data_IF_365163976829
#
_entry.id   IF_365163976829
#
_cell.length_a   1.000
_cell.length_b   1.000
_cell.length_c   1.000
_cell.angle_alpha   90.00
_cell.angle_beta   90.00
_cell.angle_gamma   90.00
#
_symmetry.space_group_name_H-M   'P 1'
#
loop_
_entity.id
_entity.type
_entity.pdbx_description
1 polymer ?
#
# COMPACT_ATOMS: atom_id res chain seq x y z
N UNK A 1 8.59 10.45 8.08
CA UNK A 1 7.35 11.17 8.11
C UNK A 1 6.52 10.02 8.04
N UNK A 2 4.95 9.69 8.56
CA UNK A 2 4.61 8.50 8.58
C UNK A 2 3.93 8.58 6.76
N UNK A 3 4.59 7.79 6.29
CA UNK A 3 3.64 7.41 4.99
C UNK A 3 1.91 6.57 5.03
N UNK A 4 1.34 7.28 3.88
CA UNK A 4 0.08 6.37 3.62
C UNK A 4 -0.09 5.60 1.94
N UNK A 5 -0.24 4.34 2.04
CA UNK A 5 -1.05 4.12 0.85
C UNK A 5 -2.44 4.48 0.58
N UNK A 6 -2.37 4.87 -0.43
CA UNK A 6 -3.86 5.13 -1.04
C UNK A 6 -4.35 5.04 -2.19
N UNK A 7 -5.64 4.33 -2.32
CA UNK A 7 -6.05 4.28 -3.52
C UNK A 7 -6.56 5.15 -4.14
N UNK A 8 -6.52 5.78 -5.20
CA UNK A 8 -6.68 6.95 -5.84
C UNK A 8 -7.46 6.66 -7.33
N UNK A 9 -8.31 7.15 -7.13
CA UNK A 9 -9.10 7.13 -9.01
C UNK A 9 -9.06 8.17 -9.12
N UNK A 10 -8.66 8.28 -10.87
CA UNK A 10 -9.09 9.16 -11.82
C UNK A 10 -9.52 9.43 -12.78
N UNK A 11 -9.92 10.38 -13.39
CA UNK A 11 -10.61 10.62 -14.81
C UNK A 11 -8.98 10.53 -15.71
N UNK A 12 -9.43 10.14 -17.24
CA UNK A 12 -8.18 10.23 -17.91
C UNK A 12 -7.85 11.09 -18.99
N UNK A 13 -6.85 12.00 -19.25
CA UNK A 13 -7.13 12.62 -20.85
C UNK A 13 -5.97 12.57 -21.44
N UNK A 14 -6.06 11.63 -22.60
CA UNK A 14 -4.88 11.09 -23.17
C UNK A 14 -3.89 10.20 -22.65
N UNK A 15 -4.88 9.18 -21.99
CA UNK A 15 -4.45 8.17 -21.31
C UNK A 15 -3.62 8.59 -19.64
N UNK A 16 -3.31 10.12 -19.22
CA UNK A 16 -2.50 10.73 -18.11
C UNK A 16 -3.60 11.32 -17.55
N UNK A 17 -3.56 10.84 -15.83
CA UNK A 17 -4.56 11.10 -14.65
C UNK A 17 -4.32 12.33 -15.02
N UNK A 18 -5.79 12.93 -14.42
CA UNK A 18 -5.74 14.08 -14.02
C UNK A 18 -6.21 14.28 -12.68
N UNK A 19 -5.44 15.43 -11.44
CA UNK A 19 -5.79 15.42 -10.24
C UNK A 19 -7.08 16.18 -10.15
N UNK A 20 -7.21 16.91 -10.43
CA UNK A 20 -8.68 17.81 -10.29
C UNK A 20 -9.84 16.88 -9.93
N UNK A 21 -9.75 15.99 -11.00
CA UNK A 21 -11.17 14.89 -11.05
C UNK A 21 -10.63 13.61 -9.90
N UNK A 22 -9.42 14.03 -9.17
CA UNK A 22 -9.40 12.61 -7.70
C UNK A 22 -10.01 12.67 -7.01
N UNK A 23 -10.08 10.91 -6.89
CA UNK A 23 -11.36 10.90 -6.21
C UNK A 23 -10.43 9.38 -4.86
N UNK A 24 -10.28 9.88 -3.50
CA UNK A 24 -9.85 8.47 -2.97
C UNK A 24 -10.40 8.21 -2.30
N UNK A 25 -10.58 6.25 -2.74
CA UNK A 25 -11.41 5.31 -2.76
C UNK A 25 -11.06 5.38 -1.18
N UNK A 26 -9.77 4.77 -0.86
CA UNK A 26 -9.46 4.54 0.55
C UNK A 26 -8.12 4.49 1.13
N UNK A 27 -7.65 4.50 2.08
CA UNK A 27 -6.61 5.19 2.97
C UNK A 27 -6.02 4.06 3.89
N UNK A 28 -4.83 3.73 3.75
CA UNK A 28 -4.17 2.97 5.00
C UNK A 28 -2.89 4.05 5.36
N UNK A 29 -2.17 3.13 6.77
CA UNK A 29 -1.14 3.60 7.00
C UNK A 29 0.20 2.73 6.23
N UNK A 30 1.05 3.28 5.67
CA UNK A 30 2.35 2.48 4.62
C UNK A 30 3.24 2.18 5.80
N UNK A 31 3.29 0.93 6.31
CA UNK A 31 4.29 0.63 7.22
C UNK A 31 5.81 1.00 6.35
N UNK A 32 6.57 1.51 7.31
CA UNK A 32 8.13 1.91 6.14
C UNK A 32 8.59 0.99 5.74
N UNK A 33 8.64 -0.26 5.99
CA UNK A 33 9.52 -1.73 5.95
C UNK A 33 8.80 -2.46 3.96
N UNK A 34 7.02 -1.96 4.37
CA UNK A 34 6.69 -2.28 2.88
C UNK A 34 7.00 -1.28 1.97
N UNK A 35 7.33 0.18 1.98
CA UNK A 35 7.53 0.84 0.88
C UNK A 35 9.13 0.60 0.80
N UNK A 36 10.23 0.72 1.89
CA UNK A 36 11.37 0.17 1.64
C UNK A 36 11.25 -1.15 0.51
N UNK A 37 10.81 -1.89 1.10
CA UNK A 37 10.81 -3.10 0.12
C UNK A 37 10.49 -3.56 -1.20
N UNK A 38 9.31 -2.07 -1.17
CA UNK A 38 8.39 -1.75 -2.98
C UNK A 38 9.97 -1.50 -3.75
N UNK A 39 10.75 -0.20 -3.05
CA UNK A 39 11.54 0.46 -3.50
C UNK A 39 12.91 -0.58 -4.19
N UNK A 40 13.13 -1.37 -2.85
CA UNK A 40 14.20 -2.77 -3.47
C UNK A 40 13.87 -3.40 -4.26
N UNK A 41 12.28 -3.57 -4.62
CA UNK A 41 12.10 -4.27 -5.41
C UNK A 41 11.83 -3.83 -6.91
N UNK A 42 12.17 -2.59 -6.94
CA UNK A 42 11.79 -1.49 -8.29
C UNK A 42 9.85 -1.46 -8.34
N UNK A 43 9.09 -1.89 -7.84
CA UNK A 43 7.92 -1.51 -7.36
C UNK A 43 7.50 -0.50 -7.68
N UNK A 44 8.11 0.58 -7.16
CA UNK A 44 7.68 2.21 -6.91
C UNK A 44 7.79 2.69 -7.86
N UNK A 45 6.86 3.16 -9.15
CA UNK A 45 7.24 4.29 -10.11
C UNK A 45 6.78 5.13 -9.75
N UNK A 46 7.19 6.36 -10.76
CA UNK A 46 6.15 7.80 -10.88
C UNK A 46 6.12 8.25 -11.94
N UNK A 47 4.60 8.68 -11.86
CA UNK A 47 4.15 9.08 -12.94
C UNK A 47 3.65 10.63 -12.94
N UNK A 48 3.79 11.36 -14.13
CA UNK A 48 3.48 12.69 -13.68
C UNK A 48 1.93 12.82 -14.48
N UNK A 49 1.30 13.30 -13.63
CA UNK A 49 -0.51 13.77 -13.46
C UNK A 49 -0.52 15.47 -14.21
N UNK A 50 -1.44 15.81 -15.07
CA UNK A 50 -2.29 17.25 -15.19
C UNK A 50 -2.50 17.48 -13.60
N UNK A 51 -2.80 18.73 -13.70
CA UNK A 51 -3.34 19.23 -12.90
C UNK A 51 -5.02 19.53 -12.68
N UNK A 52 -4.84 20.51 -14.20
CA UNK A 52 -6.35 20.09 -14.57
C UNK A 52 -6.50 19.87 -16.36
N UNK A 53 -7.64 19.50 -16.43
CA UNK A 53 -8.23 18.74 -17.67
C UNK A 53 -7.27 20.27 -19.39
N UNK A 54 -6.42 19.82 -20.18
CA UNK A 54 -6.36 20.57 -21.39
C UNK A 54 -4.78 21.49 -20.61
N UNK A 55 -4.24 20.56 -19.18
CA UNK A 55 -2.83 21.21 -18.61
C UNK A 55 -1.86 19.94 -19.61
N UNK A 56 -0.33 20.35 -19.05
CA UNK A 56 0.88 19.70 -18.89
C UNK A 56 0.84 18.60 -17.90
N UNK A 57 0.95 17.48 -18.43
CA UNK A 57 1.81 16.91 -16.77
C UNK A 57 2.76 16.90 -16.56
N UNK A 58 2.79 17.40 -14.82
CA UNK A 58 3.17 18.24 -14.49
C UNK A 58 3.76 17.68 -12.98
N UNK A 59 3.04 17.25 -12.71
CA UNK A 59 2.55 16.93 -10.93
C UNK A 59 3.63 15.36 -10.81
N UNK A 60 4.32 15.09 -10.05
CA UNK A 60 4.94 13.70 -10.00
C UNK A 60 4.52 12.62 -8.96
N UNK A 61 3.84 12.18 -9.20
CA UNK A 61 3.20 11.41 -8.14
C UNK A 61 3.93 9.50 -8.17
N UNK A 62 4.10 9.18 -6.92
CA UNK A 62 4.64 8.04 -6.84
C UNK A 62 3.54 7.23 -6.25
N UNK A 63 3.67 5.70 -7.14
CA UNK A 63 2.80 4.65 -7.06
C UNK A 63 3.75 3.14 -7.07
N UNK A 64 2.77 2.52 -6.61
CA UNK A 64 3.28 0.72 -6.76
C UNK A 64 2.98 0.94 -7.72
N UNK A 65 3.62 -0.35 -8.32
CA UNK A 65 3.11 -0.51 -9.96
C UNK A 65 2.73 -1.95 -9.92
N UNK A 66 1.48 -2.21 -9.84
CA UNK A 66 0.25 -3.03 -9.82
C UNK A 66 -0.04 -3.67 -11.28
N UNK A 67 0.95 -2.96 -12.38
CA UNK A 67 0.83 -3.26 -13.95
C UNK A 67 0.60 -4.85 -14.25
N UNK A 68 1.50 -5.56 -13.67
CA UNK A 68 1.59 -7.40 -13.88
C UNK A 68 1.45 -7.52 -12.50
N UNK A 69 0.13 -8.66 -12.57
CA UNK A 69 -0.16 -9.49 -12.16
C UNK A 69 1.00 -10.25 -10.90
N UNK A 70 1.84 -10.56 -11.40
CA UNK A 70 2.82 -10.92 -10.56
C UNK A 70 3.48 -9.91 -9.39
N UNK A 71 3.34 -8.66 -9.77
CA UNK A 71 3.63 -7.72 -8.57
C UNK A 71 2.70 -7.49 -7.71
N UNK A 72 1.72 -7.64 -8.04
CA UNK A 72 0.35 -7.63 -7.09
C UNK A 72 0.75 -8.96 -6.00
N UNK A 73 0.66 -10.04 -6.40
CA UNK A 73 0.60 -11.14 -5.96
C UNK A 73 2.05 -11.30 -5.11
N UNK A 74 3.43 -10.58 -5.68
CA UNK A 74 4.80 -10.59 -4.69
C UNK A 74 3.97 -9.55 -3.32
N UNK A 75 4.03 -8.59 -3.50
CA UNK A 75 2.78 -7.71 -2.85
C UNK A 75 2.39 -8.21 -1.60
N UNK A 76 1.49 -9.36 -1.96
CA UNK A 76 0.69 -9.84 -1.06
C UNK A 76 1.30 -11.25 -0.31
N UNK A 77 2.25 -11.74 -1.03
CA UNK A 77 3.17 -12.95 -0.44
C UNK A 77 4.17 -12.11 0.62
N UNK A 78 4.29 -10.74 0.01
CA UNK A 78 5.62 -10.38 1.28
C UNK A 78 4.69 -9.57 2.29
N UNK A 79 3.36 -9.51 2.00
CA UNK A 79 2.56 -8.62 3.55
C UNK A 79 1.97 -9.97 4.15
N UNK A 80 1.90 -10.90 3.15
CA UNK A 80 1.40 -12.59 4.43
C UNK A 80 2.72 -13.06 5.00
N UNK A 81 3.67 -12.94 4.74
CA UNK A 81 4.92 -13.30 4.91
C UNK A 81 5.53 -12.32 6.75
N UNK A 82 5.16 -11.24 6.83
CA UNK A 82 4.89 -9.99 7.82
C UNK A 82 3.81 -10.45 8.97
N UNK A 83 2.90 -10.62 8.27
CA UNK A 83 1.80 -10.71 9.02
C UNK A 83 2.06 -12.28 10.19
N UNK A 84 2.30 -13.06 9.17
CA UNK A 84 2.81 -14.38 9.93
C UNK A 84 3.82 -14.34 10.99
N UNK A 85 4.81 -13.38 10.64
CA UNK A 85 5.96 -13.08 11.45
C UNK A 85 6.12 -12.31 12.76
N UNK A 86 4.62 -11.61 12.83
CA UNK A 86 4.23 -11.02 13.69
C UNK A 86 3.18 -11.97 14.50
N UNK A 87 2.45 -13.03 14.02
CA UNK A 87 1.69 -13.56 15.23
C UNK A 87 2.41 -14.70 15.45
N UNK A 88 3.86 -14.99 14.80
CA UNK A 88 4.81 -16.01 16.26
C UNK A 88 5.37 -15.53 16.93
N UNK A 89 5.58 -13.99 16.41
CA UNK A 89 6.52 -13.19 17.36
C UNK A 89 5.45 -12.94 19.09
N UNK A 90 4.21 -12.57 18.86
CA UNK A 90 3.29 -12.82 19.75
C UNK A 90 3.07 -13.97 20.96
N UNK A 91 3.12 -15.24 19.65
CA UNK A 91 3.28 -16.45 20.55
C UNK A 91 4.04 -16.92 21.13
N UNK A 92 5.42 -16.37 20.44
CA UNK A 92 6.88 -16.72 21.87
C UNK A 92 6.79 -15.92 22.79
N UNK A 93 6.21 -14.54 22.98
CA UNK A 93 6.21 -13.96 24.10
C UNK A 93 5.10 -14.29 25.39
N UNK A 94 3.88 -15.28 24.28
CA UNK A 94 3.05 -16.17 25.60
C UNK A 94 3.59 -17.82 25.96
N UNK A 95 3.96 -18.38 24.88
CA UNK A 95 4.73 -19.70 25.08
C UNK A 95 5.86 -20.13 26.54
N UNK A 96 6.63 -19.04 26.76
CA UNK A 96 7.99 -19.15 27.07
C UNK A 96 7.35 -19.01 28.94
N UNK A 97 6.39 -19.00 29.04
CA UNK A 97 6.01 -18.80 30.40
C UNK A 97 5.39 -17.04 31.64
N UNK A 98 7.27 -15.93 30.03
CA UNK A 98 6.61 -14.75 30.69
C UNK A 98 5.68 -14.18 29.64
N UNK A 99 4.68 -14.05 30.52
CA UNK A 99 4.11 -12.87 29.46
C UNK A 99 4.32 -11.02 29.82
N UNK A 100 4.84 -11.23 28.72
CA UNK A 100 5.73 -9.44 28.35
C UNK A 100 4.40 -8.34 27.62
N UNK A 101 3.34 -8.19 28.13
CA UNK A 101 2.41 -7.23 28.03
C UNK A 101 2.60 -6.33 26.61
N UNK A 102 3.75 -5.13 27.49
CA UNK A 102 4.02 -4.37 26.49
C UNK A 102 4.83 -4.70 25.06
N UNK A 103 5.30 -6.13 24.81
CA UNK A 103 5.67 -6.37 23.23
C UNK A 103 4.42 -7.24 22.79
N UNK A 104 3.65 -7.72 23.26
CA UNK A 104 1.99 -8.30 22.98
C UNK A 104 1.38 -7.15 22.07
N UNK A 105 1.36 -6.05 23.17
CA UNK A 105 0.40 -4.46 22.47
C UNK A 105 1.24 -4.10 21.10
N UNK A 106 2.73 -4.04 21.28
CA UNK A 106 3.21 -3.54 20.05
C UNK A 106 3.06 -4.59 18.75
N UNK A 107 3.48 -5.76 18.91
CA UNK A 107 3.13 -6.83 17.84
C UNK A 107 1.48 -6.99 17.33
N UNK A 108 0.50 -6.30 17.99
CA UNK A 108 -0.66 -6.82 17.71
C UNK A 108 -1.03 -5.41 17.45
N UNK A 109 -0.23 -3.90 17.80
CA UNK A 109 -0.23 -2.43 17.30
C UNK A 109 -0.18 -2.92 15.33
N UNK A 110 1.59 -3.70 15.32
CA UNK A 110 2.31 -3.87 14.06
C UNK A 110 1.41 -4.68 13.29
N UNK A 111 0.81 -5.49 13.64
CA UNK A 111 -0.42 -6.79 12.76
C UNK A 111 -1.55 -5.84 12.64
N UNK A 112 -2.05 -5.03 13.11
CA UNK A 112 -3.07 -4.47 13.26
C UNK A 112 -2.73 -3.60 11.36
N UNK A 113 -1.92 -2.72 11.97
CA UNK A 113 -1.60 -1.86 10.45
C UNK A 113 -1.42 -2.33 9.35
N UNK A 114 -0.43 -3.52 9.28
CA UNK A 114 -0.32 -4.52 8.06
C UNK A 114 -1.65 -5.41 7.62
N UNK A 115 -2.18 -5.55 8.35
CA UNK A 115 -4.08 -6.04 7.94
C UNK A 115 -4.73 -5.44 7.45
N UNK A 116 -4.74 -4.25 7.97
CA UNK A 116 -5.42 -2.56 7.02
C UNK A 116 -4.67 -2.56 5.66
N UNK A 117 -3.69 -2.49 5.69
CA UNK A 117 -3.08 -2.76 4.29
C UNK A 117 -3.40 -3.53 3.48
N UNK A 118 -3.40 -4.82 4.19
CA UNK A 118 -3.58 -6.31 3.19
C UNK A 118 -5.28 -5.98 3.00
N UNK A 119 -6.23 -5.32 3.31
CA UNK A 119 -7.67 -5.13 3.33
C UNK A 119 -7.59 -4.07 2.09
N UNK A 120 -6.65 -3.41 2.46
CA UNK A 120 -6.82 -1.81 1.02
C UNK A 120 -5.95 -3.06 0.06
N UNK A 121 -5.06 -3.76 -0.45
CA UNK A 121 -4.81 -4.43 -1.53
C UNK A 121 -5.93 -5.23 -1.73
N UNK A 122 -6.48 -5.83 -1.24
CA UNK A 122 -7.53 -7.02 -1.18
C UNK A 122 -8.75 -6.51 -1.96
N UNK A 123 -9.09 -4.98 -1.27
CA UNK A 123 -10.21 -4.24 -1.94
C UNK A 123 -10.06 -4.25 -3.49
N UNK A 124 -8.55 -3.12 -3.78
CA UNK A 124 -8.05 -2.87 -4.86
C UNK A 124 -8.15 -4.48 -5.89
N UNK A 125 -7.84 -5.40 -5.77
CA UNK A 125 -7.84 -6.97 -6.19
C UNK A 125 -9.22 -7.17 -6.61
N UNK A 126 -10.22 -7.43 -5.80
CA UNK A 126 -11.43 -7.31 -5.77
C UNK A 126 -12.49 -6.63 -6.90
N UNK A 127 -12.29 -5.52 -6.23
CA UNK A 127 -13.57 -4.67 -6.49
C UNK A 127 -12.66 -3.41 -7.77
N UNK A 128 -11.58 -3.36 -8.26
CA UNK A 128 -10.74 -2.48 -8.79
C UNK A 128 -10.16 -3.05 -9.44
N UNK A 129 -10.18 -3.64 -10.47
CA UNK A 129 -9.09 -3.96 -11.85
C UNK A 129 -8.92 -3.02 -12.88
N UNK A 130 -9.25 -1.86 -12.93
CA UNK A 130 -9.46 -1.17 -13.94
C UNK A 130 -7.92 -0.31 -13.83
N UNK A 131 -7.47 0.15 -14.78
CA UNK A 131 -6.10 1.02 -14.73
C UNK A 131 -6.37 2.44 -14.49
N UNK A 132 -7.78 3.07 -14.01
CA UNK A 132 -7.68 4.54 -13.78
C UNK A 132 -7.80 4.67 -12.38
N UNK A 133 -7.51 3.10 -11.61
CA UNK A 133 -7.09 2.95 -9.99
C UNK A 133 -5.85 2.64 -9.64
N UNK A 134 -5.12 3.79 -9.30
CA UNK A 134 -3.39 3.67 -8.37
C UNK A 134 -3.42 3.58 -7.53
N UNK A 135 -2.61 2.81 -7.15
CA UNK A 135 -2.10 2.84 -5.63
C UNK A 135 -0.79 3.68 -4.96
N UNK A 136 -1.31 4.92 -4.39
CA UNK A 136 -0.12 5.78 -4.41
C UNK A 136 0.26 6.01 -3.26
N UNK A 137 2.02 6.78 -3.30
CA UNK A 137 2.65 6.50 -1.64
C UNK A 137 2.22 7.89 -1.18
N UNK A 138 2.27 8.37 -0.23
CA UNK A 138 1.57 9.81 -0.09
C UNK A 138 2.02 9.88 1.48
#
# INVERSE_FOLDING_TARGET
MSQKLILVKYELEDDIPIDESSENLMSSYAPPELINWAIEKGLISEINIKESSGEVADIPVSMIDDRENSHLEDIFQHIEAELIGHVESAHSYISEGLLIPKELDKHFSELHIWLEVRNLLKEKKEKYSNNNIKLVVG
#
